data_IF_793300544897
#
_entry.id   IF_793300544897
#
_cell.length_a   1.000
_cell.length_b   1.000
_cell.length_c   1.000
_cell.angle_alpha   90.00
_cell.angle_beta   90.00
_cell.angle_gamma   90.00
#
_symmetry.space_group_name_H-M   'P 1'
#
loop_
_entity.id
_entity.type
_entity.pdbx_description
1 polymer ?
#
# COMPACT_ATOMS: atom_id res chain seq x y z
N UNK A 1 21.95 -16.80 -48.27
CA UNK A 1 22.49 -15.59 -47.77
C UNK A 1 21.66 -14.19 -47.04
N UNK A 2 20.64 -14.52 -47.04
CA UNK A 2 19.18 -14.05 -46.14
C UNK A 2 18.83 -14.21 -44.90
N UNK A 3 19.52 -15.19 -44.45
CA UNK A 3 19.46 -15.39 -42.68
C UNK A 3 20.62 -14.66 -41.51
N UNK A 4 21.90 -14.53 -42.25
CA UNK A 4 22.83 -14.07 -41.52
C UNK A 4 22.91 -13.01 -40.40
N UNK A 5 21.93 -11.97 -40.72
CA UNK A 5 21.86 -10.89 -40.11
C UNK A 5 20.33 -10.50 -38.91
N UNK A 6 19.88 -11.61 -38.79
CA UNK A 6 18.79 -11.84 -37.48
C UNK A 6 18.87 -11.59 -36.42
N UNK A 7 20.70 -11.94 -36.00
CA UNK A 7 20.48 -11.90 -35.06
C UNK A 7 21.63 -10.84 -34.12
N UNK A 8 21.83 -9.93 -34.97
CA UNK A 8 22.81 -8.73 -34.52
C UNK A 8 21.89 -7.40 -33.97
N UNK A 9 20.47 -7.59 -33.31
CA UNK A 9 19.49 -6.45 -33.27
C UNK A 9 20.09 -6.49 -31.76
N UNK A 10 20.78 -5.82 -31.19
CA UNK A 10 20.58 -5.87 -29.89
C UNK A 10 20.17 -4.60 -29.96
N UNK A 11 19.14 -4.04 -29.16
CA UNK A 11 18.30 -3.07 -28.30
C UNK A 11 19.54 -2.55 -28.08
N UNK A 12 20.14 -1.09 -28.10
CA UNK A 12 20.84 -0.08 -27.27
C UNK A 12 19.37 0.24 -26.87
N UNK A 13 19.56 0.14 -25.36
CA UNK A 13 18.58 0.53 -24.76
C UNK A 13 19.26 1.95 -24.60
N UNK A 14 18.50 2.58 -24.95
CA UNK A 14 18.60 4.11 -24.59
C UNK A 14 17.23 4.52 -23.62
N UNK A 15 18.10 3.62 -22.47
CA UNK A 15 17.43 4.51 -20.71
C UNK A 15 18.85 5.14 -20.37
N UNK A 16 19.60 5.84 -21.10
CA UNK A 16 20.11 6.86 -20.31
C UNK A 16 19.02 8.12 -19.44
N UNK A 17 18.72 7.81 -18.32
CA UNK A 17 17.94 8.09 -17.73
C UNK A 17 18.99 9.14 -16.68
N UNK A 18 18.83 10.80 -16.73
CA UNK A 18 19.45 11.82 -16.17
C UNK A 18 18.80 11.48 -14.64
N UNK A 19 19.87 10.62 -14.40
CA UNK A 19 19.91 10.76 -12.83
C UNK A 19 21.73 10.84 -12.34
N UNK A 20 21.29 12.30 -11.52
CA UNK A 20 22.69 12.66 -10.91
C UNK A 20 22.71 11.62 -10.06
N UNK A 21 24.07 11.04 -10.12
CA UNK A 21 24.75 9.84 -9.30
C UNK A 21 24.57 10.43 -7.82
N UNK A 22 23.15 9.49 -7.10
CA UNK A 22 22.76 9.83 -5.68
C UNK A 22 24.28 8.40 -5.30
N UNK A 23 25.04 9.06 -4.31
CA UNK A 23 26.34 8.47 -3.96
C UNK A 23 25.61 7.43 -3.05
N UNK A 24 26.18 6.11 -3.07
CA UNK A 24 25.80 4.66 -2.61
C UNK A 24 25.31 4.57 -1.73
N UNK A 25 25.22 5.71 -0.48
CA UNK A 25 25.03 6.09 0.73
C UNK A 25 23.87 6.48 0.80
N UNK A 26 23.31 7.40 0.07
CA UNK A 26 22.21 7.87 0.14
C UNK A 26 20.90 7.00 -0.64
N UNK A 27 21.68 5.98 -1.89
CA UNK A 27 20.80 4.95 -1.87
C UNK A 27 20.56 4.10 -0.58
N UNK A 28 21.19 3.76 -0.39
CA UNK A 28 21.14 2.80 1.07
C UNK A 28 20.23 3.51 1.85
N UNK A 29 20.51 4.67 2.02
CA UNK A 29 19.74 5.31 3.49
C UNK A 29 18.58 5.92 2.99
N UNK A 30 18.27 5.74 1.42
CA UNK A 30 17.06 6.00 0.95
C UNK A 30 16.04 4.78 0.79
N UNK A 31 17.11 3.57 0.49
CA UNK A 31 16.40 1.47 0.89
C UNK A 31 16.11 1.71 2.46
N UNK A 32 17.01 2.18 3.03
CA UNK A 32 16.53 1.55 4.57
C UNK A 32 15.22 2.53 5.32
N UNK A 33 14.94 3.50 4.80
CA UNK A 33 13.89 4.52 5.04
C UNK A 33 12.21 4.08 4.28
N UNK A 34 12.63 3.13 3.30
CA UNK A 34 11.60 2.44 2.76
C UNK A 34 11.37 1.14 3.14
N UNK A 35 11.98 0.02 3.37
CA UNK A 35 12.07 -0.79 4.07
C UNK A 35 11.90 -0.97 5.70
N UNK A 36 11.33 -0.11 6.28
CA UNK A 36 11.08 0.19 7.77
C UNK A 36 9.47 -0.18 7.73
N UNK A 37 8.65 -1.44 7.49
CA UNK A 37 7.39 -1.72 8.03
C UNK A 37 6.99 -0.60 9.27
N UNK A 38 5.73 -0.28 9.36
CA UNK A 38 5.40 0.33 9.99
C UNK A 38 4.98 -0.49 11.50
N UNK A 39 5.34 -0.12 12.47
CA UNK A 39 4.61 -0.83 14.27
C UNK A 39 3.31 -1.32 13.89
N UNK A 40 2.52 -0.58 13.47
CA UNK A 40 0.99 -0.79 13.93
C UNK A 40 0.53 -0.68 11.66
N UNK A 41 -0.19 -1.64 11.48
CA UNK A 41 -0.71 -2.22 10.24
C UNK A 41 -1.69 -0.69 9.78
N UNK A 42 -1.39 -0.58 8.77
CA UNK A 42 -1.78 0.85 8.29
C UNK A 42 -3.55 0.19 7.72
N UNK A 43 -4.38 0.97 8.74
CA UNK A 43 -6.08 0.45 7.88
C UNK A 43 -6.29 1.22 6.80
N UNK A 44 -7.72 0.37 6.42
CA UNK A 44 -8.24 1.24 4.94
C UNK A 44 -8.36 2.53 4.67
N UNK A 45 -9.01 3.16 5.96
CA UNK A 45 -9.20 4.25 5.85
C UNK A 45 -8.30 5.58 5.36
N UNK A 46 -7.12 4.90 5.58
CA UNK A 46 -5.49 5.74 5.20
C UNK A 46 -5.45 5.57 3.69
N UNK A 47 -5.88 4.86 2.79
CA UNK A 47 -5.37 4.59 1.98
C UNK A 47 -5.82 5.30 0.72
N UNK A 48 -4.81 5.87 -0.12
CA UNK A 48 -5.12 6.51 -1.61
C UNK A 48 -6.37 6.38 -2.11
N UNK A 49 -6.87 7.36 -2.95
CA UNK A 49 -7.91 7.52 -3.61
C UNK A 49 -7.75 5.88 -4.66
N UNK A 50 -6.45 5.77 -5.27
CA UNK A 50 -6.27 5.11 -6.28
C UNK A 50 -6.45 3.75 -5.69
N UNK A 51 -5.69 3.21 -4.96
CA UNK A 51 -5.86 1.95 -4.08
C UNK A 51 -7.49 1.68 -3.93
N UNK A 52 -8.17 3.04 -3.43
CA UNK A 52 -9.71 2.56 -2.91
C UNK A 52 -10.34 2.14 -4.43
N UNK A 53 -9.93 2.86 -5.32
CA UNK A 53 -10.76 2.56 -6.51
C UNK A 53 -10.18 1.04 -7.06
N UNK A 54 -9.20 0.81 -6.80
CA UNK A 54 -8.58 -0.93 -7.37
C UNK A 54 -9.32 -2.05 -6.52
N UNK A 55 -9.34 -1.31 -5.33
CA UNK A 55 -9.90 -2.37 -4.05
C UNK A 55 -11.76 -2.62 -5.23
N UNK A 56 -12.48 -1.88 -5.65
CA UNK A 56 -13.87 -1.54 -5.86
C UNK A 56 -13.73 -2.96 -6.97
N UNK A 57 -12.83 -3.16 -7.63
CA UNK A 57 -13.08 -4.04 -8.73
C UNK A 57 -12.55 -3.28 -10.26
N UNK A 58 -11.87 -4.19 -11.02
CA UNK A 58 -11.84 -3.32 -12.37
C UNK A 58 -11.92 -4.33 -13.54
N UNK A 59 -12.37 -3.94 -14.14
CA UNK A 59 -12.24 -4.30 -15.76
C UNK A 59 -11.02 -4.79 -16.27
N UNK A 60 -9.70 -3.97 -16.54
CA UNK A 60 -9.12 -4.71 -16.69
C UNK A 60 -7.56 -4.01 -15.77
N UNK A 61 -6.71 -4.56 -16.44
CA UNK A 61 -5.07 -4.60 -15.59
C UNK A 61 -5.02 -5.28 -14.38
N UNK A 62 -5.92 -6.15 -14.09
CA UNK A 62 -6.21 -6.90 -12.89
C UNK A 62 -4.60 -7.77 -12.15
N UNK A 63 -4.22 -8.18 -13.01
CA UNK A 63 -2.64 -8.70 -12.86
C UNK A 63 -1.78 -8.16 -12.46
N UNK A 64 -1.70 -6.53 -13.01
CA UNK A 64 -0.65 -5.63 -12.16
C UNK A 64 -1.50 -4.91 -10.96
N UNK A 65 -2.93 -4.93 -11.26
CA UNK A 65 -3.04 -4.23 -10.02
C UNK A 65 -3.19 -5.80 -8.44
N UNK A 66 -3.31 -6.72 -8.81
CA UNK A 66 -2.70 -7.70 -8.26
C UNK A 66 -1.61 -7.70 -7.59
N UNK A 67 -0.20 -7.51 -8.23
CA UNK A 67 1.22 -7.24 -8.05
C UNK A 67 1.46 -5.46 -6.89
N UNK A 68 0.56 -4.06 -7.38
CA UNK A 68 0.55 -3.40 -6.50
C UNK A 68 -0.26 -3.43 -5.52
N UNK A 69 -1.47 -3.98 -5.57
CA UNK A 69 -2.22 -4.60 -4.01
C UNK A 69 -1.25 -5.21 -2.91
N UNK A 70 -0.79 -6.32 -3.27
CA UNK A 70 0.60 -7.18 -2.57
C UNK A 70 1.36 -6.15 -2.33
N UNK A 71 2.42 -5.72 -3.14
CA UNK A 71 3.36 -4.81 -2.18
C UNK A 71 2.73 -3.83 -1.30
N UNK A 72 1.57 -3.25 -1.91
CA UNK A 72 1.45 -2.11 -0.78
C UNK A 72 0.64 -2.56 -0.05
N UNK A 73 -0.01 -3.79 0.39
CA UNK A 73 -0.31 -4.42 1.91
C UNK A 73 0.61 -4.63 2.79
N UNK A 74 1.95 -4.91 2.24
CA UNK A 74 2.58 -5.75 2.83
C UNK A 74 3.45 -4.21 3.57
N UNK A 75 4.05 -3.25 2.24
CA UNK A 75 4.36 -2.45 2.83
C UNK A 75 3.95 -1.28 4.18
N UNK A 76 2.22 -1.50 4.12
CA UNK A 76 1.70 -1.47 4.90
C UNK A 76 1.02 -1.91 6.21
N UNK A 77 2.07 -3.00 6.29
CA UNK A 77 2.65 -3.68 7.50
C UNK A 77 1.15 -4.72 8.07
N UNK A 78 0.41 -5.33 6.98
CA UNK A 78 -0.74 -6.02 6.95
C UNK A 78 0.31 -7.67 6.73
N UNK A 79 -0.64 -8.40 7.89
CA UNK A 79 -0.08 -9.93 7.34
C UNK A 79 -0.64 -10.69 6.41
N UNK A 80 0.19 -11.94 6.06
CA UNK A 80 -0.25 -12.55 4.99
C UNK A 80 -1.62 -13.05 4.69
N UNK A 81 -2.40 -13.59 6.09
CA UNK A 81 -4.01 -14.36 5.59
C UNK A 81 -4.20 -12.87 5.14
N UNK A 82 -4.56 -11.94 6.35
CA UNK A 82 -5.39 -10.90 5.81
C UNK A 82 -5.33 -10.07 4.37
N UNK A 83 -3.87 -10.25 3.96
CA UNK A 83 -3.93 -9.93 2.69
C UNK A 83 -4.46 -10.64 2.00
N UNK A 84 -4.17 -12.33 1.95
CA UNK A 84 -4.83 -13.73 0.71
C UNK A 84 -6.31 -13.16 0.60
N UNK A 85 -6.96 -12.92 2.51
CA UNK A 85 -8.52 -13.14 2.20
C UNK A 85 -8.97 -11.39 1.45
N UNK A 86 -8.17 -10.21 1.78
CA UNK A 86 -8.46 -9.15 1.06
C UNK A 86 -8.66 -8.86 0.00
N UNK A 87 -7.17 -9.65 -1.19
CA UNK A 87 -7.22 -10.36 -2.47
C UNK A 87 -8.37 -11.02 -2.97
N UNK A 88 -8.63 -11.81 -2.47
CA UNK A 88 -9.91 -12.73 -2.94
C UNK A 88 -11.12 -12.19 -3.02
N UNK A 89 -11.67 -11.00 -2.04
CA UNK A 89 -12.77 -10.32 -2.01
C UNK A 89 -12.39 -9.66 -2.95
N UNK A 90 -11.29 -8.78 -3.24
CA UNK A 90 -11.06 -8.14 -4.20
C UNK A 90 -11.10 -8.99 -5.43
N UNK A 91 -10.90 -9.46 -5.91
CA UNK A 91 -10.78 -10.58 -7.07
C UNK A 91 -12.48 -10.59 -7.75
N UNK A 92 -13.41 -11.35 -6.69
CA UNK A 92 -15.42 -11.14 -6.84
C UNK A 92 -15.37 -9.89 -7.55
N UNK A 93 -14.87 -8.57 -7.14
CA UNK A 93 -15.69 -7.54 -7.14
C UNK A 93 -14.72 -7.45 -9.32
N UNK A 94 -14.26 -7.77 -9.36
CA UNK A 94 -13.24 -7.91 -10.88
C UNK A 94 -14.41 -8.21 -12.09
N UNK A 95 -14.75 -7.71 -13.10
CA UNK A 95 -15.94 -8.23 -13.96
C UNK A 95 -15.30 -9.76 -14.82
N UNK A 96 -14.02 -9.68 -14.36
CA UNK A 96 -13.35 -11.39 -15.19
C UNK A 96 -12.55 -11.73 -13.68
N UNK A 97 -13.00 -11.95 -12.95
CA UNK A 97 -12.16 -12.48 -12.28
C UNK A 97 -10.96 -13.46 -12.49
N UNK A 98 -9.33 -13.63 -11.56
CA UNK A 98 -8.74 -13.99 -11.54
C UNK A 98 -9.02 -15.60 -11.28
N UNK A 99 -7.98 -16.12 -11.79
CA UNK A 99 -7.61 -17.76 -11.22
C UNK A 99 -7.17 -17.40 -9.62
N UNK A 100 -7.73 -17.94 -8.59
CA UNK A 100 -7.32 -17.57 -7.08
C UNK A 100 -5.97 -18.77 -7.45
N UNK A 101 -5.46 -19.14 -7.49
CA UNK A 101 -3.90 -19.33 -7.58
C UNK A 101 -3.19 -19.09 -8.00
N UNK A 102 -3.55 -18.09 -9.22
CA UNK A 102 -2.90 -16.52 -9.80
C UNK A 102 -1.95 -15.97 -8.34
N UNK A 103 -3.21 -15.75 -8.07
CA UNK A 103 -3.26 -14.42 -7.02
C UNK A 103 -2.31 -15.43 -5.41
N UNK A 104 -2.76 -16.44 -5.18
CA UNK A 104 -1.86 -17.02 -4.81
C UNK A 104 -0.40 -17.47 -4.67
N UNK A 105 -0.16 -17.99 -5.85
CA UNK A 105 1.19 -17.78 -6.39
C UNK A 105 2.38 -16.75 -6.40
N UNK A 106 1.61 -15.18 -6.45
CA UNK A 106 2.01 -14.30 -6.61
C UNK A 106 2.27 -13.96 -5.02
N UNK A 107 1.35 -13.73 -4.54
CA UNK A 107 1.47 -14.28 -2.67
C UNK A 107 2.55 -14.43 -2.05
N UNK A 108 2.59 -15.73 -2.45
CA UNK A 108 3.38 -16.87 -1.96
C UNK A 108 5.46 -16.59 -2.47
N UNK A 109 5.00 -16.14 -3.41
CA UNK A 109 6.37 -15.33 -4.22
C UNK A 109 6.73 -14.50 -3.70
N UNK A 110 6.07 -13.40 -2.72
CA UNK A 110 6.41 -11.83 -2.37
C UNK A 110 6.53 -12.48 -0.96
N UNK A 111 6.04 -13.07 -0.26
CA UNK A 111 6.54 -13.68 1.00
C UNK A 111 7.74 -14.82 1.19
N UNK A 112 8.10 -15.47 -0.15
CA UNK A 112 9.43 -16.51 -0.01
C UNK A 112 10.63 -15.41 -0.44
N UNK A 113 10.52 -14.47 -1.12
CA UNK A 113 11.35 -13.54 -1.41
C UNK A 113 11.78 -12.77 -0.60
N UNK A 114 11.32 -12.29 0.79
CA UNK A 114 11.94 -11.79 1.93
C UNK A 114 11.82 -10.17 1.87
N UNK A 115 11.83 -9.94 0.53
CA UNK A 115 12.42 -8.42 0.06
C UNK A 115 10.63 -7.53 0.04
N UNK A 116 10.44 -6.81 0.95
CA UNK A 116 9.60 -5.75 0.67
C UNK A 116 9.57 -4.97 -0.60
N UNK A 117 8.90 -4.75 -1.62
CA UNK A 117 9.03 -4.13 -2.56
C UNK A 117 7.83 -2.83 -1.95
N UNK A 118 8.12 -1.46 -1.99
CA UNK A 118 7.13 -0.67 -2.61
C UNK A 118 6.36 -0.65 -3.43
N UNK A 119 5.23 -0.25 -3.62
CA UNK A 119 4.66 -0.20 -4.91
C UNK A 119 4.68 0.52 -5.59
N UNK A 120 4.57 0.64 -7.01
CA UNK A 120 5.31 1.57 -7.89
C UNK A 120 4.81 2.40 -7.77
N UNK A 121 5.26 3.74 -8.42
CA UNK A 121 6.04 5.49 -8.24
C UNK A 121 4.06 5.90 -9.04
N UNK A 122 3.74 6.85 -8.66
CA UNK A 122 1.92 7.81 -8.88
C UNK A 122 2.90 8.24 -10.53
N UNK A 123 4.06 8.04 -10.86
CA UNK A 123 4.46 8.55 -11.91
C UNK A 123 4.48 7.95 -13.36
N UNK A 124 4.80 5.76 -13.08
CA UNK A 124 5.12 5.05 -13.86
C UNK A 124 3.17 4.57 -14.17
N UNK A 125 3.31 5.04 -15.90
CA UNK A 125 1.82 5.17 -16.56
C UNK A 125 1.62 4.00 -16.73
N UNK A 126 2.45 2.91 -16.71
CA UNK A 126 1.89 1.49 -16.55
C UNK A 126 0.65 0.68 -15.84
N UNK A 127 0.74 1.60 -14.18
CA UNK A 127 0.11 1.04 -13.41
C UNK A 127 -1.41 2.10 -13.53
N UNK A 128 -1.06 2.35 -12.52
CA UNK A 128 -2.46 3.75 -11.78
C UNK A 128 -3.01 4.79 -12.98
N UNK A 129 -2.42 5.13 -14.00
CA UNK A 129 -2.93 5.81 -14.99
C UNK A 129 -3.49 4.69 -16.38
N UNK A 130 -2.61 4.11 -16.03
CA UNK A 130 -3.51 2.26 -17.56
C UNK A 130 -4.47 1.99 -16.90
N UNK A 131 -4.51 1.92 -15.72
CA UNK A 131 -6.25 1.31 -15.24
C UNK A 131 -7.37 2.33 -15.08
N UNK A 132 -7.17 3.92 -15.12
CA UNK A 132 -8.02 5.20 -14.89
C UNK A 132 -8.54 5.00 -13.38
N UNK A 133 -7.57 4.74 -12.61
CA UNK A 133 -7.79 4.80 -11.49
C UNK A 133 -7.17 5.70 -10.44
N UNK A 134 -6.16 6.83 -11.19
CA UNK A 134 -5.72 7.80 -10.83
C UNK A 134 -6.83 9.03 -10.76
N UNK A 135 -6.82 9.27 -9.51
CA UNK A 135 -7.94 10.43 -9.23
C UNK A 135 -7.21 11.30 -7.96
N UNK A 136 -6.42 12.10 -8.07
CA UNK A 136 -5.40 12.94 -7.45
C UNK A 136 -6.27 13.85 -6.28
N UNK A 137 -5.90 13.36 -5.11
CA UNK A 137 -6.28 14.66 -4.14
C UNK A 137 -5.32 15.52 -3.72
N UNK A 138 -5.44 16.56 -2.72
CA UNK A 138 -4.33 17.51 -2.73
C UNK A 138 -3.45 16.37 -1.78
N UNK A 139 -3.42 15.75 -0.89
CA UNK A 139 -2.17 14.55 -0.19
C UNK A 139 -1.48 14.37 -1.95
N UNK A 140 -1.86 13.73 -2.60
CA UNK A 140 -1.37 13.67 -3.78
C UNK A 140 0.04 14.25 -4.53
N UNK A 141 -0.29 15.32 -4.25
CA UNK A 141 0.23 16.33 -4.57
C UNK A 141 1.94 16.68 -4.18
N UNK A 142 2.20 15.73 -2.95
CA UNK A 142 3.16 15.59 -1.92
C UNK A 142 3.73 14.23 -1.95
N UNK A 143 3.33 13.48 -3.14
CA UNK A 143 3.61 12.19 -2.51
C UNK A 143 4.47 11.93 -3.76
N UNK A 144 5.26 10.48 -3.88
CA UNK A 144 5.36 9.82 -5.22
C UNK A 144 4.94 8.61 -4.92
N UNK A 145 4.75 8.10 -4.27
CA UNK A 145 3.82 6.77 -4.66
C UNK A 145 2.36 6.76 -3.39
N UNK A 146 1.69 5.61 -3.36
CA UNK A 146 0.51 5.35 -2.54
C UNK A 146 0.94 4.97 -1.30
N UNK A 147 2.42 4.33 -0.66
CA UNK A 147 2.69 4.30 0.26
C UNK A 147 3.02 5.50 1.49
N UNK A 148 3.57 6.50 0.51
CA UNK A 148 3.58 7.60 1.23
C UNK A 148 2.71 8.72 1.46
N UNK A 149 1.71 7.96 0.50
CA UNK A 149 0.50 9.06 1.25
C UNK A 149 -0.24 7.89 2.21
N UNK A 150 -0.42 6.70 2.30
CA UNK A 150 -0.76 5.87 3.44
C UNK A 150 -0.36 6.26 4.44
N UNK A 151 0.71 6.42 5.08
CA UNK A 151 1.71 6.51 5.96
C UNK A 151 1.74 8.38 5.91
N UNK A 152 1.93 9.11 5.50
CA UNK A 152 1.35 10.37 6.05
C UNK A 152 -0.20 10.85 6.25
N UNK A 153 -1.28 10.09 5.88
CA UNK A 153 -2.38 10.36 6.07
C UNK A 153 -2.58 9.31 7.37
N UNK A 154 -1.80 8.62 7.92
CA UNK A 154 -2.08 7.58 9.06
C UNK A 154 -1.24 8.79 10.24
N UNK A 155 -0.15 9.01 9.75
CA UNK A 155 0.01 10.10 10.86
C UNK A 155 -0.57 11.27 11.28
N UNK A 156 -1.62 11.95 10.13
CA UNK A 156 -2.06 12.84 10.11
C UNK A 156 -3.71 12.65 11.31
N UNK A 157 -4.22 11.66 11.15
CA UNK A 157 -5.26 11.08 11.66
C UNK A 157 -5.49 11.95 12.94
N UNK A 158 -6.30 12.18 13.71
CA UNK A 158 -6.06 12.60 15.31
C UNK A 158 -6.56 11.18 16.10
N UNK A 159 -5.07 10.77 17.19
CA UNK A 159 -5.37 9.83 17.69
C UNK A 159 -6.45 10.36 18.64
N UNK A 160 -7.52 9.11 18.10
CA UNK A 160 -8.71 8.84 19.08
C UNK A 160 -8.33 9.07 21.06
N UNK A 161 -9.01 10.32 21.37
CA UNK A 161 -8.54 10.28 23.37
C UNK A 161 -9.11 9.41 23.80
N UNK A 162 -8.60 8.85 24.31
CA UNK A 162 -9.57 7.56 24.90
C UNK A 162 -10.70 7.99 25.71
N UNK A 163 -11.77 8.12 25.66
CA UNK A 163 -12.75 8.79 26.67
C UNK A 163 -12.40 8.16 28.10
N UNK A 164 -11.64 9.63 28.96
CA UNK A 164 -11.46 8.92 30.09
C UNK A 164 -13.21 8.81 30.91
N UNK A 165 -12.79 7.48 31.52
CA UNK A 165 -14.16 6.98 32.54
C UNK A 165 -13.50 7.94 33.31
N UNK A 166 -13.63 8.93 33.75
CA UNK A 166 -14.06 9.96 34.98
C UNK A 166 -15.38 9.16 35.61
N UNK A 167 -14.45 8.24 36.54
CA UNK A 167 -15.72 7.49 37.89
C UNK A 167 -16.38 8.74 38.61
N UNK A 168 -17.47 9.17 38.32
CA UNK A 168 -17.90 10.07 39.58
C UNK A 168 -18.63 9.61 40.83
N UNK A 169 -17.09 9.95 41.41
CA UNK A 169 -17.32 9.52 43.22
C UNK A 169 -19.00 10.11 43.54
N UNK A 170 -19.35 9.38 43.62
CA UNK A 170 -20.96 9.11 44.82
C UNK A 170 -20.35 9.84 45.60
N UNK A 171 -20.46 11.06 46.45
CA UNK A 171 -20.59 11.66 47.32
C UNK A 171 -21.67 10.78 48.33
N UNK A 172 -21.21 10.08 49.20
CA UNK A 172 -22.53 9.21 50.22
C UNK A 172 -22.61 10.18 51.65
N UNK A 173 -23.43 11.02 51.31
CA UNK A 173 -23.95 11.72 52.66
C UNK A 173 -24.36 11.01 53.46
N UNK A 174 -23.80 10.32 54.33
CA UNK A 174 -24.20 10.18 55.84
C UNK A 174 -25.08 10.99 57.01
N UNK A 175 -26.16 10.54 56.18
CA UNK A 175 -27.11 11.43 57.95
C UNK A 175 -27.19 10.68 58.83
N UNK A 176 -26.38 11.27 59.27
CA UNK A 176 -26.71 10.67 60.83
C UNK A 176 -28.29 11.48 61.13
N UNK A 177 -28.78 10.63 62.32
CA UNK A 177 -30.14 11.25 62.46
C UNK A 177 -29.96 10.37 63.60
N UNK A 178 -29.68 11.87 65.47
CA UNK A 178 -29.66 11.46 66.02
C UNK A 178 -31.22 11.59 67.05
N UNK A 179 -31.12 11.49 67.85
CA UNK A 179 -31.70 11.62 69.43
C UNK A 179 -32.83 10.21 69.85
N UNK A 180 -32.87 10.43 70.59
CA UNK A 180 -33.44 10.08 72.06
C UNK A 180 -34.19 8.53 71.82
#
# INVERSE_FOLDING_TARGET
LLLRNAFDFSPKSSYETFHGEASDEDKRLRAKQYYTLPEKAIGEESFPPCIKLILQGLEDGRKRSCFVLINFLISCGWEYDLIEKRLLEWNEKNTEPLRPQYILGQLRYAQQSRKVLPPPNCNNLSYYKSFSVCKPDEFCRQVKNPLQYAKRREKARPVPRAKSTRKRRAKTELAESGSE
#
